data_IF_440155201673
#
_entry.id   IF_440155201673
#
_cell.length_a   1.000
_cell.length_b   1.000
_cell.length_c   1.000
_cell.angle_alpha   90.00
_cell.angle_beta   90.00
_cell.angle_gamma   90.00
#
_symmetry.space_group_name_H-M   'P 1'
#
loop_
_entity.id
_entity.type
_entity.pdbx_description
1 polymer ?
#
# COMPACT_ATOMS: atom_id res chain seq x y z
N UNK A 1 21.93 2.59 -14.22
CA UNK A 1 21.36 2.71 -13.08
C UNK A 1 20.35 3.22 -12.29
N UNK A 2 19.64 4.54 -12.17
CA UNK A 2 18.26 4.46 -11.93
C UNK A 2 17.47 3.49 -11.86
N UNK A 3 17.36 2.58 -13.47
CA UNK A 3 16.25 1.51 -12.98
C UNK A 3 16.89 0.09 -12.76
N UNK A 4 17.88 0.11 -12.23
CA UNK A 4 18.61 -1.42 -11.43
C UNK A 4 18.11 -1.52 -10.18
N UNK A 5 18.28 0.32 -9.71
CA UNK A 5 18.22 0.40 -8.33
C UNK A 5 16.65 0.88 -7.58
N UNK A 6 15.74 0.83 -8.83
CA UNK A 6 14.18 0.47 -8.64
C UNK A 6 13.98 -1.03 -8.71
N UNK A 7 15.03 -1.45 -9.93
CA UNK A 7 14.66 -3.45 -9.50
C UNK A 7 15.00 -3.68 -8.06
N UNK A 8 16.19 -3.35 -7.66
CA UNK A 8 16.67 -3.73 -6.33
C UNK A 8 15.95 -3.58 -5.38
N UNK A 9 15.59 -2.27 -5.13
CA UNK A 9 13.91 -1.93 -4.14
C UNK A 9 12.71 -2.77 -4.22
N UNK A 10 12.38 -2.77 -5.54
CA UNK A 10 11.29 -3.56 -5.46
C UNK A 10 11.76 -5.11 -4.72
N UNK A 11 12.47 -5.39 -5.50
CA UNK A 11 13.07 -7.55 -4.41
C UNK A 11 13.11 -7.26 -3.48
N UNK A 12 13.71 -6.06 -2.75
CA UNK A 12 14.06 -5.93 -1.39
C UNK A 12 12.55 -5.73 -0.50
N UNK A 13 11.66 -4.87 -1.25
CA UNK A 13 10.49 -5.13 -0.09
C UNK A 13 9.13 -6.38 -0.78
N UNK A 14 9.53 -7.35 -1.53
CA UNK A 14 8.62 -7.89 -1.68
C UNK A 14 9.45 -9.50 -1.18
N UNK A 15 10.79 -8.97 -0.97
CA UNK A 15 11.66 -10.41 0.04
C UNK A 15 11.57 -10.51 1.23
N UNK A 16 11.33 -9.16 1.55
CA UNK A 16 10.72 -9.33 3.20
C UNK A 16 9.32 -9.85 3.79
N UNK A 17 8.75 -9.44 2.56
CA UNK A 17 7.05 -9.97 2.84
C UNK A 17 7.23 -11.79 2.97
N UNK A 18 7.33 -11.76 3.57
CA UNK A 18 7.44 -13.29 3.82
C UNK A 18 6.03 -14.42 3.67
N UNK A 19 6.15 -14.82 2.48
CA UNK A 19 5.34 -15.75 1.91
C UNK A 19 4.90 -16.82 2.58
N UNK A 20 3.22 -16.98 3.11
CA UNK A 20 3.04 -17.73 3.80
C UNK A 20 3.83 -19.45 3.22
N UNK A 21 4.84 -19.76 3.82
CA UNK A 21 5.26 -21.55 3.22
C UNK A 21 3.65 -22.24 2.45
N UNK A 22 3.76 -22.56 1.45
CA UNK A 22 2.72 -22.85 0.63
C UNK A 22 3.02 -24.11 1.22
N UNK A 23 2.01 -25.17 1.77
CA UNK A 23 2.02 -26.65 2.33
C UNK A 23 1.73 -27.27 0.66
N UNK A 24 2.42 -27.79 0.05
CA UNK A 24 2.19 -28.51 -1.07
C UNK A 24 1.23 -29.75 -0.70
N UNK A 25 -0.26 -29.37 -1.10
CA UNK A 25 -1.46 -30.73 -1.11
C UNK A 25 0.00 -31.95 -1.86
N UNK A 26 -0.66 -32.91 -1.27
CA UNK A 26 -0.15 -34.41 -2.20
C UNK A 26 -0.45 -34.27 -3.68
N UNK A 27 0.21 -35.19 -4.85
CA UNK A 27 -0.37 -34.71 -6.11
C UNK A 27 -1.56 -35.85 -6.69
N UNK A 28 -2.16 -36.65 -5.49
CA UNK A 28 -3.14 -37.44 -5.85
C UNK A 28 -4.47 -36.45 -4.90
N UNK A 29 -4.00 -35.49 -3.96
CA UNK A 29 -5.34 -34.67 -3.16
C UNK A 29 -5.49 -33.60 -4.54
N UNK A 30 -4.65 -33.33 -5.06
CA UNK A 30 -4.49 -32.10 -6.31
C UNK A 30 -5.13 -32.84 -7.02
N UNK A 31 -5.11 -34.02 -7.84
CA UNK A 31 -5.86 -34.84 -9.18
C UNK A 31 -7.22 -34.70 -8.52
N UNK A 32 -7.51 -35.55 -7.17
CA UNK A 32 -9.01 -35.41 -6.81
C UNK A 32 -9.29 -34.06 -7.06
N UNK A 33 -9.03 -33.18 -6.13
CA UNK A 33 -9.33 -31.68 -6.09
C UNK A 33 -10.13 -30.85 -7.54
N UNK A 34 -8.65 -30.97 -8.37
CA UNK A 34 -8.64 -30.49 -9.76
C UNK A 34 -9.95 -30.21 -10.37
N UNK A 35 -10.78 -31.14 -10.51
CA UNK A 35 -12.26 -31.59 -11.67
C UNK A 35 -13.01 -30.55 -10.82
N UNK A 36 -12.73 -30.51 -9.42
CA UNK A 36 -14.00 -29.57 -8.99
C UNK A 36 -13.57 -28.08 -8.68
N UNK A 37 -12.49 -28.21 -8.47
CA UNK A 37 -11.98 -26.62 -8.16
C UNK A 37 -11.74 -25.27 -9.53
N UNK A 38 -10.86 -26.19 -10.18
CA UNK A 38 -10.79 -25.11 -11.54
C UNK A 38 -11.93 -24.59 -11.78
N UNK A 39 -13.44 -25.08 -12.37
CA UNK A 39 -14.05 -24.05 -12.56
C UNK A 39 -14.75 -23.04 -11.61
N UNK A 40 -14.49 -22.98 -10.20
CA UNK A 40 -14.21 -21.87 -9.56
C UNK A 40 -13.23 -21.30 -9.42
N UNK A 41 -12.18 -21.83 -9.58
CA UNK A 41 -10.79 -20.81 -9.64
C UNK A 41 -11.23 -19.99 -11.21
N UNK A 42 -11.49 -20.85 -12.08
CA UNK A 42 -11.49 -19.64 -13.01
C UNK A 42 -12.84 -18.48 -13.13
N UNK A 43 -13.64 -18.85 -12.47
CA UNK A 43 -14.61 -17.51 -12.28
C UNK A 43 -14.71 -16.73 -11.34
N UNK A 44 -13.67 -17.19 -10.67
CA UNK A 44 -13.07 -15.81 -9.66
C UNK A 44 -11.90 -15.68 -9.55
N UNK A 45 -10.75 -15.95 -10.62
CA UNK A 45 -9.77 -15.25 -11.32
C UNK A 45 -10.05 -13.79 -11.96
N UNK A 46 -11.43 -13.92 -13.18
CA UNK A 46 -12.19 -12.45 -13.39
C UNK A 46 -12.22 -11.51 -12.30
N UNK A 47 -12.45 -12.09 -10.59
CA UNK A 47 -12.94 -11.36 -9.82
C UNK A 47 -11.83 -10.52 -9.00
N UNK A 48 -11.08 -11.80 -9.22
CA UNK A 48 -9.56 -11.62 -8.19
C UNK A 48 -9.03 -10.37 -9.30
N UNK A 49 -9.03 -10.55 -10.18
CA UNK A 49 -8.31 -9.40 -10.99
C UNK A 49 -9.11 -8.29 -11.41
N UNK A 50 -9.95 -7.96 -11.13
CA UNK A 50 -10.93 -6.55 -11.01
C UNK A 50 -10.53 -6.41 -9.40
N UNK A 51 -10.11 -7.01 -8.39
CA UNK A 51 -10.13 -6.92 -7.10
C UNK A 51 -9.12 -6.26 -7.16
N UNK A 52 -7.96 -6.45 -7.74
CA UNK A 52 -6.36 -6.13 -8.03
C UNK A 52 -6.22 -4.73 -8.19
N UNK A 53 -7.19 -4.55 -9.93
CA UNK A 53 -6.91 -3.00 -10.48
C UNK A 53 -7.63 -2.29 -9.64
N UNK A 54 -8.56 -2.65 -8.97
CA UNK A 54 -9.53 -1.35 -7.93
C UNK A 54 -8.39 -1.19 -6.57
N UNK A 55 -8.12 -1.88 -6.20
CA UNK A 55 -7.13 -2.00 -4.91
C UNK A 55 -5.71 -1.28 -5.38
N UNK A 56 -5.41 -1.19 -6.45
CA UNK A 56 -4.30 -0.45 -7.02
C UNK A 56 -4.66 1.13 -7.08
N UNK A 57 -5.90 1.39 -7.22
CA UNK A 57 -6.14 2.78 -7.49
C UNK A 57 -6.58 3.49 -5.86
N UNK A 58 -6.43 2.47 -4.77
CA UNK A 58 -6.50 2.38 -3.14
C UNK A 58 -5.54 2.76 -2.72
N UNK A 59 -4.66 2.13 -3.42
CA UNK A 59 -3.37 2.42 -2.89
C UNK A 59 -2.42 3.54 -3.04
N UNK A 60 -2.70 4.17 -4.03
CA UNK A 60 -1.87 5.73 -4.36
C UNK A 60 -2.61 6.98 -3.29
N UNK A 61 -3.43 7.23 -3.08
CA UNK A 61 -3.81 7.72 -1.82
C UNK A 61 -3.28 7.55 -0.57
N UNK A 62 -3.60 6.66 -0.04
CA UNK A 62 -2.64 5.60 1.28
C UNK A 62 -1.12 5.90 0.99
N UNK A 63 -0.65 6.15 0.25
CA UNK A 63 0.82 6.10 0.32
C UNK A 63 1.19 7.70 0.51
N UNK A 64 0.38 8.45 -0.46
CA UNK A 64 0.55 10.31 -0.52
C UNK A 64 -0.02 9.95 1.08
N UNK A 65 -0.29 10.01 1.97
CA UNK A 65 -0.38 10.03 3.18
C UNK A 65 -0.23 9.59 3.74
N UNK A 66 0.71 8.57 3.99
CA UNK A 66 1.86 8.18 4.48
C UNK A 66 2.88 8.93 4.25
N UNK A 67 3.43 9.55 3.00
CA UNK A 67 4.17 10.06 2.78
C UNK A 67 3.81 11.63 3.82
N UNK A 68 2.74 12.05 4.25
CA UNK A 68 2.69 13.12 4.72
C UNK A 68 2.93 13.32 6.07
N UNK A 69 2.96 12.28 6.83
CA UNK A 69 3.08 11.77 8.33
C UNK A 69 4.26 11.81 8.34
N UNK A 70 5.18 11.88 7.52
CA UNK A 70 7.12 12.71 7.54
C UNK A 70 6.61 13.79 7.48
N UNK A 71 5.90 14.65 7.70
CA UNK A 71 6.03 15.99 7.51
C UNK A 71 5.86 16.71 8.27
N UNK A 72 5.68 16.48 9.83
CA UNK A 72 5.57 16.43 11.20
C UNK A 72 6.76 16.41 11.57
N UNK A 73 8.03 15.21 11.62
CA UNK A 73 9.18 15.70 12.05
C UNK A 73 9.59 16.75 11.21
N UNK A 74 9.33 16.84 10.12
CA UNK A 74 10.02 18.06 9.53
C UNK A 74 9.58 19.34 9.77
N UNK A 75 8.30 19.51 9.65
CA UNK A 75 7.47 20.96 10.44
C UNK A 75 8.58 21.02 11.47
N UNK A 76 8.68 20.48 12.45
CA UNK A 76 9.04 20.60 13.91
C UNK A 76 10.80 21.17 13.59
N UNK A 77 11.09 20.24 12.58
CA UNK A 77 12.86 20.84 12.24
C UNK A 77 12.65 22.37 11.47
N UNK A 78 11.85 22.44 10.82
CA UNK A 78 11.44 23.97 10.27
C UNK A 78 11.17 25.10 11.15
N UNK A 79 10.61 24.76 12.02
CA UNK A 79 9.93 25.80 13.10
C UNK A 79 11.46 25.89 14.28
N UNK A 80 11.71 25.30 14.14
CA UNK A 80 12.59 25.13 15.52
C UNK A 80 14.50 25.40 14.86
N UNK A 81 14.82 24.58 14.01
CA UNK A 81 16.18 25.38 13.41
C UNK A 81 16.10 25.70 11.80
N UNK A 82 14.84 26.05 11.33
CA UNK A 82 14.45 26.80 10.09
C UNK A 82 14.01 28.05 10.14
N UNK A 83 13.51 28.96 11.69
CA UNK A 83 12.65 29.93 12.10
C UNK A 83 13.58 31.08 11.79
N UNK A 84 15.36 30.91 12.23
CA UNK A 84 16.18 31.79 11.83
C UNK A 84 15.91 32.33 10.17
N UNK A 85 15.90 31.51 9.73
CA UNK A 85 15.88 31.41 7.91
C UNK A 85 14.60 31.35 6.96
N UNK A 86 13.64 31.91 8.02
CA UNK A 86 12.80 32.47 7.54
C UNK A 86 11.24 31.41 7.35
N UNK A 87 11.68 29.87 7.36
CA UNK A 87 10.98 28.88 7.17
C UNK A 87 10.04 28.62 8.18
N UNK A 88 9.14 29.76 9.23
CA UNK A 88 8.72 29.30 10.03
C UNK A 88 7.36 28.76 9.24
N UNK A 89 7.15 29.72 8.82
CA UNK A 89 5.59 29.43 7.63
C UNK A 89 5.70 28.66 7.15
N UNK A 90 6.24 27.86 6.49
CA UNK A 90 6.30 26.30 5.91
C UNK A 90 6.50 25.35 6.83
N UNK A 91 6.75 25.08 8.04
CA UNK A 91 7.57 24.71 8.95
C UNK A 91 5.98 24.61 9.98
N UNK A 92 4.76 25.53 10.29
CA UNK A 92 3.84 25.47 10.58
C UNK A 92 2.55 24.66 9.78
N UNK A 93 2.94 24.92 8.44
CA UNK A 93 2.10 24.14 7.18
C UNK A 93 2.25 22.89 7.19
N UNK A 94 3.98 22.51 7.28
CA UNK A 94 4.11 20.88 7.15
C UNK A 94 3.79 20.51 8.76
N UNK A 95 3.96 21.08 9.72
CA UNK A 95 3.68 20.39 11.00
C UNK A 95 1.70 20.21 11.05
N UNK A 96 1.10 21.13 10.21
CA UNK A 96 -0.13 20.41 10.42
C UNK A 96 -0.36 19.64 9.41
N UNK A 97 -0.24 19.56 8.19
CA UNK A 97 -0.44 18.60 7.68
C UNK A 97 -0.15 17.26 8.01
N UNK A 98 0.98 16.79 8.66
CA UNK A 98 1.82 16.37 9.18
C UNK A 98 0.72 15.73 10.31
N UNK A 99 0.14 16.25 11.11
CA UNK A 99 -1.17 15.94 12.29
C UNK A 99 -2.26 15.39 11.53
N UNK A 100 -2.90 16.35 10.59
CA UNK A 100 -3.74 15.65 10.06
C UNK A 100 -3.55 14.06 9.05
N UNK A 101 -2.59 13.91 8.51
CA UNK A 101 -2.42 13.23 7.64
C UNK A 101 -3.22 11.60 8.63
N UNK A 102 -2.56 11.23 9.45
CA UNK A 102 -2.60 9.69 10.26
C UNK A 102 -4.07 9.66 10.01
N UNK A 103 -5.02 10.49 10.51
CA UNK A 103 -6.17 10.54 10.28
C UNK A 103 -6.75 9.87 8.93
N UNK A 104 -6.40 11.41 8.00
CA UNK A 104 -6.41 10.68 6.47
C UNK A 104 -5.99 9.33 6.15
N UNK A 105 -4.76 9.14 6.37
CA UNK A 105 -4.38 7.59 6.62
C UNK A 105 -5.12 7.03 6.61
N UNK A 106 -5.57 6.63 8.13
CA UNK A 106 -7.00 5.63 8.51
C UNK A 106 -7.53 5.70 7.50
N UNK A 107 -8.49 7.15 7.36
CA UNK A 107 -9.79 7.34 6.70
C UNK A 107 -10.22 6.05 5.37
N UNK A 108 -8.43 6.30 4.37
CA UNK A 108 -7.86 6.09 3.10
C UNK A 108 -8.30 4.76 3.16
N UNK A 109 -7.69 3.65 4.17
CA UNK A 109 -7.43 2.20 4.67
C UNK A 109 -8.74 1.51 4.94
N UNK A 110 -9.50 2.39 5.85
CA UNK A 110 -11.17 1.89 5.58
C UNK A 110 -11.32 1.95 4.63
N UNK A 111 -11.53 3.33 3.65
CA UNK A 111 -12.08 3.17 2.28
C UNK A 111 -11.53 2.18 1.29
N UNK A 112 -10.70 1.62 2.03
CA UNK A 112 -9.93 0.57 0.49
C UNK A 112 -10.84 -0.71 0.57
N UNK A 113 -11.60 -1.06 1.86
CA UNK A 113 -12.35 -2.03 1.65
C UNK A 113 -13.32 -2.23 0.62
N UNK A 114 -14.24 -0.92 0.62
CA UNK A 114 -15.74 -0.89 0.29
C UNK A 114 -14.88 -0.77 -1.87
N UNK A 115 -13.90 -0.01 -1.31
CA UNK A 115 -13.11 -0.26 -3.12
C UNK A 115 -13.10 -1.52 -3.62
N UNK A 116 -12.12 -2.56 -2.76
CA UNK A 116 -12.35 -3.84 -3.25
C UNK A 116 -13.82 -3.98 -3.79
N UNK A 117 -14.38 -4.00 -3.07
CA UNK A 117 -16.13 -4.57 -3.59
C UNK A 117 -16.86 -3.70 -4.33
N UNK A 118 -16.20 -2.61 -5.42
CA UNK A 118 -16.77 -2.37 -6.84
C UNK A 118 -16.40 -3.33 -7.42
N UNK A 119 -17.23 -4.34 -7.47
CA UNK A 119 -17.30 -5.17 -8.43
C UNK A 119 -18.11 -4.82 -9.22
N UNK A 120 -19.19 -4.05 -9.46
CA UNK A 120 -19.79 -3.62 -10.39
C UNK A 120 -19.46 -2.87 -11.96
#
# INVERSE_FOLDING_TARGET
MRKIFLVLLTLAVFGVAGLPKAKAMDPITIAILAPYALPYAEAAGIWTLKGLVNASDGVAPIFTSMVDIFMLPVGLLEITLGAPFGLFKSGCQNLLTGTVAPFKFCFSTFMLLPLFLRLA
#
